data_IF_546111094123
#
_entry.id   IF_546111094123
#
_cell.length_a   1.000
_cell.length_b   1.000
_cell.length_c   1.000
_cell.angle_alpha   90.00
_cell.angle_beta   90.00
_cell.angle_gamma   90.00
#
_symmetry.space_group_name_H-M   'P 1'
#
loop_
_entity.id
_entity.type
_entity.pdbx_description
1 polymer ?
#
# COMPACT_ATOMS: atom_id res chain seq x y z
N UNK A 1 55.13 52.91 -42.47
CA UNK A 1 54.23 51.97 -41.55
C UNK A 1 54.07 51.70 -40.17
N UNK A 2 53.34 52.15 -39.63
CA UNK A 2 53.21 52.20 -38.40
C UNK A 2 51.52 51.39 -37.93
N UNK A 3 50.23 51.47 -38.98
CA UNK A 3 49.25 51.91 -39.12
C UNK A 3 48.69 50.08 -39.07
N UNK A 4 48.92 49.09 -39.57
CA UNK A 4 48.36 48.02 -40.18
C UNK A 4 49.07 46.80 -38.90
N UNK A 5 49.81 47.12 -37.79
CA UNK A 5 50.21 46.15 -36.86
C UNK A 5 49.50 46.40 -35.52
N UNK A 6 48.77 47.64 -35.19
CA UNK A 6 48.32 47.73 -34.67
C UNK A 6 46.31 47.27 -34.53
N UNK A 7 45.51 47.03 -35.61
CA UNK A 7 44.28 46.48 -35.93
C UNK A 7 44.50 44.94 -35.54
N UNK A 8 45.60 44.29 -36.47
CA UNK A 8 45.61 42.56 -36.30
C UNK A 8 46.31 42.35 -34.70
N UNK A 9 46.77 43.12 -33.93
CA UNK A 9 46.77 42.87 -32.58
C UNK A 9 45.34 43.62 -31.41
N UNK A 10 44.74 44.32 -31.78
CA UNK A 10 43.17 44.79 -31.36
C UNK A 10 42.62 43.33 -31.45
N UNK A 11 42.34 42.52 -32.48
CA UNK A 11 41.55 41.49 -33.28
C UNK A 11 41.78 40.44 -32.64
N UNK A 12 43.41 40.00 -32.84
CA UNK A 12 43.61 39.40 -32.08
C UNK A 12 43.55 39.04 -30.39
N UNK A 13 43.98 40.39 -29.44
CA UNK A 13 43.42 40.28 -28.13
C UNK A 13 41.49 40.23 -28.21
N UNK A 14 41.02 40.56 -29.25
CA UNK A 14 39.03 40.63 -29.05
C UNK A 14 38.89 39.30 -28.92
N UNK A 15 39.27 38.15 -30.18
CA UNK A 15 39.19 37.24 -30.41
C UNK A 15 39.60 36.35 -29.29
N UNK A 16 40.59 36.36 -28.26
CA UNK A 16 41.06 35.56 -27.09
C UNK A 16 40.43 35.83 -26.07
N UNK A 17 40.34 37.37 -26.09
CA UNK A 17 39.16 37.65 -24.92
C UNK A 17 37.70 36.85 -24.59
N UNK A 18 37.30 36.81 -26.15
CA UNK A 18 35.81 36.99 -26.46
C UNK A 18 36.17 34.84 -26.26
N UNK A 19 37.05 34.07 -26.61
CA UNK A 19 37.11 32.41 -26.24
C UNK A 19 37.22 31.71 -24.85
N UNK A 20 38.11 33.08 -24.15
CA UNK A 20 38.37 32.84 -22.78
C UNK A 20 37.15 32.97 -21.59
N UNK A 21 35.64 34.02 -22.14
CA UNK A 21 35.16 34.25 -21.84
C UNK A 21 34.44 33.07 -22.39
N UNK A 22 34.27 32.58 -23.45
CA UNK A 22 33.02 30.96 -23.79
C UNK A 22 33.74 30.17 -23.45
N UNK A 23 35.02 30.16 -22.87
CA UNK A 23 36.07 28.95 -21.77
C UNK A 23 35.21 29.38 -20.38
N UNK A 24 34.91 30.71 -19.81
CA UNK A 24 34.40 30.56 -18.39
C UNK A 24 33.18 30.65 -18.42
N UNK A 25 32.33 30.80 -19.45
CA UNK A 25 31.11 30.37 -19.37
C UNK A 25 30.63 29.02 -20.01
N UNK A 26 31.63 28.08 -20.81
CA UNK A 26 31.75 26.96 -20.74
C UNK A 26 32.24 25.87 -19.73
N UNK A 27 32.58 26.58 -18.54
CA UNK A 27 32.16 26.00 -16.99
C UNK A 27 30.86 25.89 -17.10
N UNK A 28 30.13 25.91 -18.21
CA UNK A 28 28.84 25.56 -17.46
C UNK A 28 28.73 25.34 -16.00
N UNK A 29 27.82 25.84 -15.09
CA UNK A 29 27.05 25.58 -13.87
C UNK A 29 26.52 24.04 -14.89
N UNK A 30 26.63 22.75 -15.07
CA UNK A 30 26.22 22.22 -15.31
C UNK A 30 25.02 21.70 -13.80
N UNK A 31 23.93 22.04 -14.40
CA UNK A 31 22.69 21.49 -13.51
C UNK A 31 22.39 20.00 -13.56
N UNK A 32 23.33 19.49 -12.58
CA UNK A 32 23.35 18.13 -12.79
C UNK A 32 21.82 18.21 -11.87
N UNK A 33 20.80 18.08 -12.30
CA UNK A 33 20.21 17.35 -10.95
C UNK A 33 20.41 15.95 -10.53
N UNK A 34 20.75 16.15 -9.55
CA UNK A 34 21.13 15.43 -8.52
C UNK A 34 19.88 14.64 -8.66
N UNK A 35 20.43 12.93 -8.97
CA UNK A 35 19.20 12.08 -8.23
C UNK A 35 19.05 12.67 -6.87
N UNK A 36 17.40 12.18 -6.24
CA UNK A 36 17.37 12.43 -5.17
C UNK A 36 18.64 11.61 -4.17
N UNK A 37 19.00 12.68 -3.40
CA UNK A 37 20.47 11.89 -2.57
C UNK A 37 19.26 10.85 -1.84
N UNK A 38 19.22 9.54 -1.81
CA UNK A 38 18.31 8.50 -1.46
C UNK A 38 18.75 8.62 0.14
N UNK A 39 18.22 8.42 0.99
CA UNK A 39 18.58 8.43 2.58
C UNK A 39 19.57 7.29 2.34
N UNK A 40 20.51 7.60 3.06
CA UNK A 40 22.01 7.48 2.80
C UNK A 40 21.85 5.73 2.39
N UNK A 41 22.46 5.47 1.23
CA UNK A 41 22.61 3.37 1.19
C UNK A 41 23.49 3.46 2.14
N UNK A 42 24.27 3.81 3.20
CA UNK A 42 24.69 3.56 4.58
C UNK A 42 23.63 3.10 5.19
N UNK A 43 24.06 1.61 4.92
CA UNK A 43 23.81 0.20 5.96
C UNK A 43 23.95 1.17 7.81
N UNK A 44 23.40 1.16 8.37
CA UNK A 44 22.97 1.13 9.67
C UNK A 44 22.58 -0.37 9.19
N UNK A 45 23.59 -1.37 9.93
CA UNK A 45 23.66 -3.03 9.72
C UNK A 45 21.88 -3.24 10.17
N UNK A 46 21.05 -3.66 9.48
CA UNK A 46 19.73 -4.33 9.66
C UNK A 46 19.67 -4.37 10.96
N UNK A 47 19.37 -3.84 11.65
CA UNK A 47 18.57 -4.08 13.70
C UNK A 47 17.72 -4.23 13.40
N UNK A 48 17.03 -4.91 14.19
CA UNK A 48 15.96 -5.86 14.86
C UNK A 48 15.77 -4.93 15.81
N UNK A 49 14.72 -4.44 15.60
CA UNK A 49 14.48 -3.35 17.38
C UNK A 49 14.15 -3.90 18.48
N UNK A 50 14.58 -3.16 19.85
CA UNK A 50 15.25 -4.04 20.87
C UNK A 50 13.75 -4.36 20.98
N UNK A 51 14.01 -5.69 21.77
CA UNK A 51 12.76 -6.55 22.39
C UNK A 51 12.07 -7.68 21.51
N UNK A 52 12.49 -7.27 19.90
CA UNK A 52 12.38 -7.94 18.73
C UNK A 52 12.77 -9.33 18.91
N UNK A 53 12.45 -10.66 18.84
CA UNK A 53 12.77 -11.61 19.02
C UNK A 53 11.86 -13.07 18.06
N UNK A 54 12.11 -13.83 17.61
CA UNK A 54 11.71 -14.72 16.92
C UNK A 54 10.36 -14.86 16.72
N UNK A 55 9.78 -15.08 18.06
CA UNK A 55 8.30 -15.93 18.03
C UNK A 55 7.41 -14.53 18.09
N UNK A 56 8.00 -13.23 18.51
CA UNK A 56 7.63 -12.10 18.37
C UNK A 56 7.26 -11.48 16.79
N UNK A 57 8.60 -11.38 16.48
CA UNK A 57 8.32 -11.38 14.85
C UNK A 57 7.81 -11.89 14.03
N UNK A 58 7.43 -13.64 14.51
CA UNK A 58 6.38 -14.44 13.48
C UNK A 58 5.21 -13.97 14.20
N UNK A 59 4.82 -14.08 15.18
CA UNK A 59 3.31 -13.64 15.53
C UNK A 59 3.07 -12.05 15.04
N UNK A 60 3.85 -11.34 15.02
CA UNK A 60 3.65 -9.78 14.35
C UNK A 60 3.19 -10.07 12.99
N UNK A 61 4.28 -10.71 11.99
CA UNK A 61 4.26 -10.71 10.78
C UNK A 61 2.92 -11.68 9.80
N UNK A 62 3.15 -12.82 10.93
CA UNK A 62 1.61 -13.40 10.65
C UNK A 62 0.08 -12.82 10.57
N UNK A 63 0.27 -12.00 12.20
CA UNK A 63 -0.59 -10.73 12.55
C UNK A 63 -0.60 -9.94 11.56
N UNK A 64 -0.11 -9.59 10.74
CA UNK A 64 0.01 -8.51 9.78
C UNK A 64 -0.99 -9.29 8.04
N UNK A 65 -0.52 -10.23 8.23
CA UNK A 65 -1.13 -10.95 7.24
C UNK A 65 -2.47 -11.99 7.42
N UNK A 66 -2.90 -12.00 8.23
CA UNK A 66 -3.76 -12.30 8.35
C UNK A 66 -5.31 -11.34 9.21
N UNK A 67 -4.34 -10.08 9.54
CA UNK A 67 -5.04 -8.93 9.84
C UNK A 67 -5.45 -8.17 8.13
N UNK A 68 -4.57 -8.33 7.26
CA UNK A 68 -4.68 -8.43 6.04
C UNK A 68 -6.16 -8.63 5.47
N UNK A 69 -5.88 -10.50 5.76
CA UNK A 69 -7.01 -11.10 4.76
C UNK A 69 -7.97 -11.15 5.10
N UNK A 70 -8.28 -10.76 6.66
CA UNK A 70 -9.03 -10.95 7.51
C UNK A 70 -9.71 -8.91 7.03
N UNK A 71 -9.48 -7.98 6.97
CA UNK A 71 -9.53 -6.66 6.28
C UNK A 71 -10.66 -6.66 4.84
N UNK A 72 -9.87 -7.39 3.93
CA UNK A 72 -9.88 -8.20 2.72
C UNK A 72 -11.27 -8.98 2.48
N UNK A 73 -11.35 -9.68 2.99
CA UNK A 73 -12.57 -10.55 3.43
C UNK A 73 -13.74 -10.16 3.97
N UNK A 74 -13.30 -9.03 4.54
CA UNK A 74 -14.75 -8.71 5.26
C UNK A 74 -15.27 -7.62 4.09
N UNK A 75 -14.18 -6.79 3.43
CA UNK A 75 -14.43 -5.57 2.57
C UNK A 75 -14.80 -5.83 1.22
N UNK A 76 -14.72 -6.99 0.48
CA UNK A 76 -14.55 -7.74 -0.57
C UNK A 76 -16.14 -7.65 -0.80
N UNK A 77 -17.26 -8.55 -0.23
CA UNK A 77 -18.59 -8.18 -0.39
C UNK A 77 -19.35 -7.00 -0.28
N UNK A 78 -19.03 -6.19 0.06
CA UNK A 78 -19.06 -4.77 -0.67
C UNK A 78 -18.09 -3.87 -1.16
N UNK A 79 -17.41 -4.02 -1.78
CA UNK A 79 -16.82 -3.42 -2.40
C UNK A 79 -17.76 -3.03 -3.50
N UNK A 80 -16.77 -1.26 -3.62
CA UNK A 80 -17.79 0.01 -4.54
C UNK A 80 -19.32 -0.26 -4.06
N UNK A 81 -19.69 -0.64 -3.06
CA UNK A 81 -21.40 0.08 -2.57
C UNK A 81 -20.85 0.93 -2.24
N UNK A 82 -22.34 1.78 -2.05
CA UNK A 82 -22.98 2.80 -1.39
C UNK A 82 -23.23 2.53 0.46
N UNK A 83 -22.66 2.77 1.11
CA UNK A 83 -23.57 2.70 2.47
C UNK A 83 -24.64 2.28 2.52
N UNK A 84 -25.49 3.14 1.68
CA UNK A 84 -27.14 2.98 1.81
C UNK A 84 -27.46 1.50 1.35
N UNK A 85 -26.68 0.60 0.39
CA UNK A 85 -27.16 -0.28 -0.05
C UNK A 85 -26.41 -1.42 0.87
N UNK A 86 -25.25 -1.21 1.62
CA UNK A 86 -25.02 -2.00 2.55
C UNK A 86 -25.78 -1.90 3.85
N UNK A 87 -25.95 -1.44 4.23
CA UNK A 87 -27.49 -1.16 5.26
C UNK A 87 -28.62 -1.61 5.16
N UNK A 88 -29.24 -1.34 3.83
CA UNK A 88 -30.30 -2.07 3.20
C UNK A 88 -30.00 -3.57 3.31
N UNK A 89 -29.07 -4.11 2.63
CA UNK A 89 -29.05 -5.32 2.11
C UNK A 89 -28.68 -6.33 3.05
N UNK A 90 -27.09 -5.42 3.94
CA UNK A 90 -27.00 -6.40 4.93
C UNK A 90 -27.08 -6.23 6.11
N UNK A 91 -27.46 -4.72 6.29
CA UNK A 91 -27.13 -4.04 7.86
C UNK A 91 -25.87 -3.85 8.28
N UNK A 92 -25.45 -3.72 9.59
CA UNK A 92 -23.97 -3.41 9.82
C UNK A 92 -23.20 -4.82 9.84
N UNK A 93 -22.40 -4.54 9.35
CA UNK A 93 -21.66 -5.73 8.77
C UNK A 93 -20.15 -5.74 9.73
N UNK A 94 -20.31 -7.12 10.55
CA UNK A 94 -19.37 -7.25 11.85
C UNK A 94 -18.77 -8.55 11.38
N UNK A 95 -18.99 -9.28 10.73
CA UNK A 95 -17.98 -10.91 10.72
C UNK A 95 -17.71 -11.02 9.06
N UNK A 96 -17.13 -11.94 8.74
CA UNK A 96 -17.29 -12.77 7.44
C UNK A 96 -18.34 -13.10 6.62
N UNK A 97 -18.62 -12.36 5.91
CA UNK A 97 -19.63 -12.77 4.85
C UNK A 97 -19.69 -13.14 3.13
N UNK A 98 -20.45 -13.43 2.48
CA UNK A 98 -20.45 -14.20 1.10
C UNK A 98 -20.05 -13.21 0.43
N UNK A 99 -19.18 -13.64 -0.78
CA UNK A 99 -19.12 -12.57 -2.11
C UNK A 99 -19.35 -13.30 -3.28
N UNK A 100 -21.49 -12.22 -2.71
CA UNK A 100 -22.02 -12.49 -4.03
C UNK A 100 -21.72 -11.49 -5.52
N UNK A 101 -20.62 -11.91 -6.04
CA UNK A 101 -20.73 -11.47 -7.09
C UNK A 101 -20.15 -12.35 -7.77
N UNK A 102 -20.00 -12.05 -9.52
CA UNK A 102 -19.23 -12.52 -9.85
C UNK A 102 -17.56 -12.44 -10.23
N UNK A 103 -17.21 -13.95 -10.31
CA UNK A 103 -15.79 -13.81 -10.26
C UNK A 103 -14.58 -12.62 -11.63
N UNK A 104 -13.90 -12.20 -11.26
CA UNK A 104 -12.97 -11.20 -11.99
C UNK A 104 -11.15 -11.49 -11.29
N UNK A 105 -10.47 -11.10 -12.82
CA UNK A 105 -8.99 -11.17 -12.04
C UNK A 105 -8.48 -10.68 -10.88
N UNK A 106 -9.09 -9.34 -11.01
CA UNK A 106 -8.76 -8.65 -9.32
C UNK A 106 -9.77 -8.60 -7.94
N UNK A 107 -10.81 -9.18 -8.81
CA UNK A 107 -11.71 -9.32 -7.36
C UNK A 107 -11.60 -11.01 -7.21
N UNK A 108 -12.32 -11.54 -6.78
CA UNK A 108 -12.68 -13.09 -6.30
C UNK A 108 -12.53 -14.20 -7.79
N UNK A 109 -11.72 -14.93 -7.26
CA UNK A 109 -11.55 -15.86 -8.69
C UNK A 109 -12.90 -16.69 -8.90
N UNK A 110 -13.87 -17.02 -8.44
CA UNK A 110 -14.82 -17.70 -8.53
C UNK A 110 -16.37 -17.04 -7.76
N UNK A 111 -17.43 -17.08 -8.66
CA UNK A 111 -18.77 -16.79 -8.23
C UNK A 111 -19.03 -16.91 -7.12
N UNK A 112 -19.34 -16.25 -6.10
CA UNK A 112 -20.15 -16.25 -4.38
C UNK A 112 -19.23 -17.26 -3.82
N UNK A 113 -18.10 -16.75 -3.83
CA UNK A 113 -17.21 -17.30 -2.55
C UNK A 113 -17.51 -17.72 -1.45
N UNK A 114 -17.61 -18.32 -0.25
CA UNK A 114 -17.50 -18.42 0.67
C UNK A 114 -17.01 -17.16 1.73
N UNK A 115 -17.86 -17.31 3.08
CA UNK A 115 -17.17 -16.04 3.67
C UNK A 115 -15.45 -16.59 4.17
N UNK A 116 -14.71 -15.77 4.02
CA UNK A 116 -13.59 -15.69 4.45
C UNK A 116 -12.90 -15.30 2.95
N UNK A 117 -13.49 -15.66 1.86
CA UNK A 117 -12.81 -15.22 0.61
C UNK A 117 -11.70 -13.57 0.35
N UNK A 118 -11.11 -13.56 -0.52
CA UNK A 118 -10.07 -12.60 -0.55
C UNK A 118 -10.08 -12.33 -1.56
N UNK A 119 -9.83 -11.19 -2.16
CA UNK A 119 -9.64 -10.49 -3.49
C UNK A 119 -7.78 -10.09 -3.99
N UNK A 120 -7.58 -9.47 -5.06
CA UNK A 120 -6.11 -9.29 -5.24
C UNK A 120 -5.10 -8.79 -3.97
N UNK A 121 -5.39 -7.79 -3.36
CA UNK A 121 -5.32 -7.82 -1.89
C UNK A 121 -4.38 -8.59 -1.04
N UNK A 122 -5.16 -9.72 -1.13
CA UNK A 122 -4.51 -11.15 -0.30
C UNK A 122 -3.17 -11.72 -1.22
N UNK A 123 -3.43 -11.37 -2.30
CA UNK A 123 -2.36 -11.96 -3.31
C UNK A 123 -1.26 -11.57 -3.82
N UNK A 124 -1.69 -10.01 -3.80
CA UNK A 124 0.06 -9.09 -3.99
C UNK A 124 0.79 -9.68 -2.23
N UNK A 125 0.12 -9.24 -1.05
CA UNK A 125 0.47 -9.64 -0.27
C UNK A 125 1.56 -10.79 -0.14
N UNK A 126 0.90 -11.88 -0.53
CA UNK A 126 1.28 -13.33 -0.90
C UNK A 126 2.54 -13.15 -1.82
N UNK A 127 2.74 -12.40 -2.99
CA UNK A 127 3.49 -12.42 -4.17
C UNK A 127 4.63 -11.86 -3.55
N UNK A 128 4.14 -10.78 -2.86
CA UNK A 128 5.33 -9.91 -2.62
C UNK A 128 6.50 -10.34 -1.10
N UNK A 129 5.50 -11.47 -0.51
CA UNK A 129 6.22 -12.08 0.67
C UNK A 129 7.07 -12.79 0.55
N UNK A 130 6.15 -13.88 -0.53
CA UNK A 130 7.58 -14.78 -1.10
C UNK A 130 9.07 -13.93 -2.05
N UNK A 131 8.62 -13.15 -2.40
CA UNK A 131 9.60 -12.22 -2.83
C UNK A 131 10.72 -12.08 -2.07
N UNK A 132 10.35 -11.27 -0.79
CA UNK A 132 11.24 -10.88 0.28
C UNK A 132 11.90 -11.83 1.08
N UNK A 133 10.94 -13.12 0.91
CA UNK A 133 11.36 -14.55 1.61
C UNK A 133 12.65 -14.91 0.95
N UNK A 134 12.90 -14.77 0.06
CA UNK A 134 13.90 -15.32 -1.21
C UNK A 134 14.77 -14.65 -1.37
N UNK A 135 14.50 -13.70 -1.14
CA UNK A 135 15.44 -12.31 -1.45
C UNK A 135 16.89 -12.66 -0.76
N UNK A 136 18.01 -12.21 -1.50
CA UNK A 136 19.50 -12.01 -1.12
C UNK A 136 19.29 -11.62 0.30
N UNK A 137 20.24 -11.86 1.12
CA UNK A 137 20.08 -11.42 2.60
C UNK A 137 21.31 -10.46 2.38
N UNK A 138 21.71 -9.46 3.38
CA UNK A 138 22.43 -8.52 3.89
C UNK A 138 22.41 -7.46 2.90
N UNK A 139 21.07 -7.40 1.83
CA UNK A 139 21.38 -6.05 0.39
C UNK A 139 21.40 -4.74 1.11
N UNK A 140 21.74 -4.31 0.57
CA UNK A 140 21.67 -2.64 1.00
C UNK A 140 20.17 -1.89 0.82
N UNK A 141 19.64 -2.50 -0.37
CA UNK A 141 18.61 -2.43 -0.77
C UNK A 141 17.64 -3.30 -1.76
N UNK A 142 16.53 -2.86 -1.24
CA UNK A 142 15.90 -3.65 -2.58
C UNK A 142 15.63 -3.25 -3.96
N UNK A 143 16.34 -4.54 -4.60
CA UNK A 143 16.35 -3.94 -6.67
C UNK A 143 14.82 -3.88 -7.30
N UNK A 144 14.34 -2.62 -7.60
CA UNK A 144 13.01 -2.44 -8.23
C UNK A 144 13.21 -3.60 -9.75
N UNK A 145 14.32 -3.46 -10.50
CA UNK A 145 14.27 -4.76 -11.48
C UNK A 145 13.91 -6.01 -10.87
N UNK A 146 14.70 -6.76 -9.73
CA UNK A 146 14.41 -7.94 -9.24
C UNK A 146 12.93 -8.07 -9.06
N UNK A 147 12.13 -7.37 -8.71
CA UNK A 147 10.73 -6.91 -8.13
C UNK A 147 10.09 -6.89 -9.58
N UNK A 148 10.23 -6.25 -10.89
CA UNK A 148 9.37 -6.33 -11.75
C UNK A 148 9.91 -7.28 -12.59
N UNK A 149 10.89 -8.40 -12.33
CA UNK A 149 10.98 -9.33 -12.78
C UNK A 149 10.60 -10.65 -12.70
N UNK A 150 9.90 -10.26 -11.28
CA UNK A 150 9.47 -11.46 -10.57
C UNK A 150 7.93 -11.32 -10.95
N UNK A 151 7.66 -10.41 -11.21
CA UNK A 151 6.36 -9.91 -12.15
C UNK A 151 6.08 -10.41 -13.24
N UNK A 152 7.05 -10.15 -14.10
CA UNK A 152 7.15 -10.55 -15.50
C UNK A 152 7.44 -12.17 -15.35
N UNK A 153 8.15 -12.64 -14.41
CA UNK A 153 8.14 -14.35 -14.80
C UNK A 153 6.81 -15.30 -13.99
N UNK A 154 6.07 -14.37 -13.02
CA UNK A 154 4.75 -14.94 -12.72
C UNK A 154 4.10 -14.92 -13.46
N UNK A 155 3.44 -13.59 -14.66
CA UNK A 155 2.55 -13.20 -15.46
C UNK A 155 3.24 -14.42 -16.96
N UNK A 156 4.24 -14.15 -17.18
CA UNK A 156 4.80 -15.50 -18.01
C UNK A 156 4.07 -16.59 -17.56
N UNK A 157 4.65 -17.62 -16.76
CA UNK A 157 4.00 -18.67 -16.14
C UNK A 157 3.14 -18.95 -16.29
N UNK A 158 2.00 -17.79 -15.67
CA UNK A 158 0.37 -18.21 -15.42
C UNK A 158 0.15 -17.92 -16.64
N UNK A 159 0.14 -17.14 -17.88
CA UNK A 159 -0.39 -17.10 -19.33
C UNK A 159 0.16 -18.66 -19.82
N UNK A 160 1.31 -18.93 -19.44
CA UNK A 160 1.37 -20.35 -20.34
C UNK A 160 0.85 -21.62 -20.01
N UNK A 161 0.44 -21.56 -18.94
CA UNK A 161 -0.44 -22.38 -17.87
C UNK A 161 -1.73 -22.32 -18.72
N UNK A 162 -2.15 -20.73 -18.73
CA UNK A 162 -3.70 -21.20 -18.58
C UNK A 162 -3.86 -21.64 -20.43
N UNK A 163 -2.77 -20.91 -21.06
CA UNK A 163 -3.02 -21.82 -22.63
C UNK A 163 -2.48 -22.85 -23.23
N UNK A 164 -1.59 -23.79 -21.95
CA UNK A 164 -1.67 -25.10 -22.06
C UNK A 164 -3.64 -25.97 -21.95
N UNK A 165 -4.34 -25.10 -21.55
CA UNK A 165 -5.88 -25.50 -21.49
C UNK A 165 -6.34 -26.02 -23.02
N UNK A 166 -6.46 -27.19 -23.00
CA UNK A 166 -6.88 -27.52 -24.25
C UNK A 166 -8.42 -28.43 -24.43
N UNK A 167 -9.62 -27.48 -24.64
CA UNK A 167 -11.19 -27.92 -24.58
C UNK A 167 -11.64 -27.59 -25.66
N UNK A 168 -12.63 -27.90 -26.28
CA UNK A 168 -13.81 -27.15 -26.87
C UNK A 168 -14.75 -26.79 -26.48
N UNK A 169 -15.15 -26.87 -25.00
CA UNK A 169 -15.94 -26.03 -23.93
C UNK A 169 -14.80 -24.59 -23.62
N UNK A 170 -15.37 -23.21 -23.72
CA UNK A 170 -14.70 -22.47 -23.33
C UNK A 170 -14.41 -22.48 -22.21
N UNK A 171 -15.51 -22.75 -21.24
CA UNK A 171 -15.82 -22.76 -19.83
C UNK A 171 -14.20 -22.56 -19.14
N UNK A 172 -13.78 -24.42 -18.91
CA UNK A 172 -12.49 -24.17 -18.75
C UNK A 172 -11.54 -22.69 -18.84
N UNK A 173 -11.18 -23.04 -20.20
CA UNK A 173 -10.20 -21.23 -20.41
C UNK A 173 -10.66 -20.28 -20.05
N UNK A 174 -11.40 -20.28 -19.88
CA UNK A 174 -12.12 -18.11 -19.19
C UNK A 174 -12.08 -18.47 -17.43
N UNK A 175 -11.74 -19.43 -16.81
CA UNK A 175 -11.73 -20.20 -15.64
C UNK A 175 -10.20 -19.72 -15.79
N UNK A 176 -9.56 -20.17 -16.35
CA UNK A 176 -8.21 -20.44 -15.84
C UNK A 176 -7.74 -18.93 -16.31
N UNK A 177 -8.13 -18.22 -17.58
CA UNK A 177 -7.67 -17.15 -17.80
C UNK A 177 -7.80 -16.03 -16.76
N UNK A 178 -9.24 -15.83 -16.48
CA UNK A 178 -9.69 -15.14 -14.73
C UNK A 178 -8.72 -15.71 -13.80
N UNK A 179 -8.05 -16.37 -13.64
CA UNK A 179 -7.32 -16.57 -12.04
C UNK A 179 -6.01 -16.27 -12.91
N UNK A 180 -5.39 -15.82 -13.97
CA UNK A 180 -4.07 -15.98 -14.28
C UNK A 180 -3.88 -14.75 -14.66
N UNK A 181 -4.58 -14.28 -15.37
CA UNK A 181 -4.47 -12.50 -15.67
C UNK A 181 -4.93 -11.52 -15.20
N UNK A 182 -4.68 -11.95 -13.82
CA UNK A 182 -4.85 -10.45 -12.86
C UNK A 182 -3.23 -10.11 -12.93
N UNK A 183 -2.34 -10.26 -12.96
CA UNK A 183 -1.31 -9.41 -13.07
C UNK A 183 -1.01 -8.74 -14.55
N UNK A 184 -1.84 -8.52 -15.77
CA UNK A 184 -2.06 -8.43 -16.70
C UNK A 184 -1.86 -6.76 -17.02
N UNK A 185 -2.01 -6.07 -16.13
CA UNK A 185 -1.31 -4.57 -16.43
C UNK A 185 -0.22 -4.10 -15.35
N UNK A 186 0.21 -4.63 -14.65
CA UNK A 186 1.15 -4.77 -13.76
C UNK A 186 2.51 -5.42 -14.99
N UNK A 187 2.16 -6.38 -15.25
CA UNK A 187 3.11 -7.04 -16.57
C UNK A 187 3.68 -5.90 -17.28
N UNK A 188 2.61 -5.50 -18.15
CA UNK A 188 2.61 -4.04 -19.14
C UNK A 188 3.50 -2.76 -18.84
N UNK A 189 3.47 -2.57 -17.31
CA UNK A 189 4.53 -1.52 -16.70
C UNK A 189 5.68 -2.21 -16.40
N UNK A 190 6.10 -3.31 -15.81
CA UNK A 190 6.96 -4.11 -14.94
C UNK A 190 8.04 -4.45 -16.50
N UNK A 191 7.51 -5.00 -17.52
CA UNK A 191 8.12 -5.36 -18.15
C UNK A 191 9.27 -4.24 -19.12
N UNK A 192 8.64 -2.97 -19.57
CA UNK A 192 9.79 -2.08 -20.35
C UNK A 192 10.64 -1.84 -18.72
N UNK A 193 10.37 -1.34 -17.77
CA UNK A 193 11.19 -1.11 -16.21
C UNK A 193 11.92 -2.08 -16.47
N UNK A 194 11.95 -3.23 -16.63
CA UNK A 194 13.10 -4.51 -15.92
C UNK A 194 14.17 -4.66 -17.36
N UNK A 195 13.52 -4.56 -18.68
CA UNK A 195 14.32 -4.02 -20.25
C UNK A 195 14.85 -2.74 -20.06
N UNK A 196 14.73 -1.75 -19.11
CA UNK A 196 15.14 -0.44 -19.30
C UNK A 196 14.78 0.07 -20.21
N UNK A 197 13.72 -0.13 -21.25
CA UNK A 197 12.80 0.56 -22.31
C UNK A 197 12.41 1.92 -21.62
N UNK A 198 12.93 3.15 -21.05
CA UNK A 198 12.54 4.18 -20.49
C UNK A 198 11.29 4.64 -21.32
N UNK A 199 11.11 5.01 -21.91
CA UNK A 199 9.86 5.16 -22.87
C UNK A 199 8.54 4.71 -23.08
N UNK A 200 8.92 3.34 -23.21
CA UNK A 200 7.39 1.99 -22.65
C UNK A 200 7.46 2.51 -21.35
N UNK A 201 8.12 2.12 -20.97
CA UNK A 201 7.80 2.39 -19.10
C UNK A 201 6.69 3.43 -18.91
N UNK A 202 7.93 4.81 -19.29
CA UNK A 202 6.85 6.04 -19.10
C UNK A 202 5.41 6.08 -19.98
N UNK A 203 5.60 5.37 -21.13
CA UNK A 203 4.42 5.64 -21.59
C UNK A 203 3.44 4.75 -20.98
N UNK A 204 3.62 3.00 -20.54
CA UNK A 204 2.74 2.30 -19.44
C UNK A 204 2.43 2.43 -18.51
N UNK A 205 3.14 3.16 -17.45
CA UNK A 205 3.08 3.36 -16.15
C UNK A 205 1.91 5.04 -16.55
N UNK A 206 1.63 5.63 -17.75
CA UNK A 206 1.18 6.89 -17.24
C UNK A 206 -0.49 6.27 -17.82
N UNK A 207 -0.60 5.21 -17.92
CA UNK A 207 -1.83 4.29 -18.31
C UNK A 207 -2.12 3.06 -17.50
N UNK A 208 -1.51 2.78 -17.31
CA UNK A 208 -1.62 1.96 -15.69
C UNK A 208 -3.19 2.19 -14.97
N UNK A 209 -4.40 1.37 -15.28
CA UNK A 209 -5.63 2.01 -14.65
C UNK A 209 -5.63 3.00 -15.20
N UNK A 210 -5.95 3.34 -16.56
CA UNK A 210 -5.98 4.83 -17.05
C UNK A 210 -5.19 6.01 -16.92
N UNK A 211 -3.89 5.83 -15.97
CA UNK A 211 -3.25 6.69 -15.61
C UNK A 211 -3.93 7.73 -14.40
N UNK A 212 -4.42 7.03 -13.46
CA UNK A 212 -5.36 7.49 -12.60
C UNK A 212 -3.93 7.30 -11.44
N UNK A 213 -3.92 8.41 -9.92
CA UNK A 213 -2.70 7.95 -8.73
C UNK A 213 -3.53 6.49 -8.22
N UNK A 214 -3.69 5.59 -8.16
CA UNK A 214 -4.54 4.38 -7.81
C UNK A 214 -3.33 3.89 -7.06
N UNK A 215 -4.25 3.07 -5.84
CA UNK A 215 -3.82 2.84 -4.78
C UNK A 215 -2.72 1.20 -4.57
N UNK A 216 -2.00 1.40 -6.11
CA UNK A 216 -1.56 0.08 -6.59
C UNK A 216 -0.07 -0.45 -5.50
N UNK A 217 0.26 0.49 -4.89
CA UNK A 217 1.49 0.65 -4.07
C UNK A 217 1.45 -0.17 -2.98
N UNK A 218 0.11 0.46 -2.38
CA UNK A 218 -0.67 -0.26 -1.18
C UNK A 218 -0.85 -1.29 -0.86
N UNK A 219 -1.07 -2.25 -2.26
CA UNK A 219 -1.40 -3.54 -1.92
C UNK A 219 -0.45 -4.59 -1.53
N UNK A 220 0.90 -3.96 -1.61
CA UNK A 220 2.05 -5.07 -1.56
C UNK A 220 2.91 -4.20 -0.11
N UNK A 221 2.73 -2.76 -0.49
CA UNK A 221 3.69 -1.79 0.78
C UNK A 221 3.54 -2.72 2.22
N UNK A 222 2.33 -3.28 3.09
CA UNK A 222 2.50 -3.77 4.01
C UNK A 222 3.94 -4.61 4.29
N UNK A 223 3.72 -5.49 3.58
CA UNK A 223 4.81 -6.68 3.59
C UNK A 223 6.48 -5.85 3.51
N UNK A 224 6.91 -4.56 2.92
CA UNK A 224 8.16 -3.93 3.28
C UNK A 224 8.07 -3.73 4.36
N UNK A 225 6.80 -3.19 5.09
CA UNK A 225 6.88 -2.48 6.91
C UNK A 225 7.24 -3.72 7.23
N UNK A 226 6.70 -4.83 7.73
CA UNK A 226 6.59 -6.36 8.31
C UNK A 226 8.35 -6.89 8.11
N UNK A 227 8.78 -6.75 6.78
CA UNK A 227 10.63 -6.76 6.85
C UNK A 227 11.24 -5.76 7.23
N UNK A 228 11.05 -4.63 7.33
CA UNK A 228 11.92 -4.12 8.04
C UNK A 228 11.66 -3.03 9.60
N UNK A 229 11.24 -4.38 10.52
CA UNK A 229 10.16 -3.51 11.74
C UNK A 229 11.27 -2.87 12.07
N UNK A 230 9.99 -1.95 12.61
CA UNK A 230 11.00 -0.48 13.75
C UNK A 230 11.60 0.11 12.66
N UNK A 231 12.14 -0.05 11.60
CA UNK A 231 12.87 1.35 10.86
C UNK A 231 11.68 1.82 9.99
N UNK A 232 11.69 2.50 10.06
CA UNK A 232 10.18 3.49 9.74
C UNK A 232 10.87 4.24 8.32
N UNK A 233 11.80 5.10 8.15
CA UNK A 233 12.20 5.52 7.36
C UNK A 233 13.22 4.26 6.18
N UNK A 234 13.83 3.06 6.62
CA UNK A 234 13.67 2.09 5.94
C UNK A 234 12.61 1.65 5.38
N UNK A 235 12.09 1.42 5.66
CA UNK A 235 10.72 1.05 5.32
C UNK A 235 9.61 1.39 4.15
N UNK A 236 9.80 3.13 4.15
CA UNK A 236 9.20 4.11 3.52
C UNK A 236 9.92 4.16 2.19
N UNK A 237 11.16 4.26 2.16
CA UNK A 237 12.35 4.13 1.31
C UNK A 237 12.25 3.27 0.33
N UNK A 238 12.45 1.99 0.66
CA UNK A 238 12.59 0.85 0.25
C UNK A 238 11.10 0.50 -0.73
N UNK A 239 9.76 0.73 -0.18
CA UNK A 239 8.61 1.03 -0.54
C UNK A 239 8.37 1.41 -1.54
N UNK A 240 8.58 2.96 -1.67
CA UNK A 240 8.94 4.18 -2.49
C UNK A 240 9.79 3.74 -3.37
N UNK A 241 10.99 3.19 -3.30
CA UNK A 241 12.10 2.26 -4.51
C UNK A 241 11.36 1.52 -5.45
N UNK A 242 10.51 0.32 -4.64
CA UNK A 242 9.67 -0.43 -5.22
C UNK A 242 8.20 -0.43 -6.08
N UNK A 243 7.90 1.08 -5.57
CA UNK A 243 6.21 1.47 -6.05
C UNK A 243 6.38 2.67 -7.58
N UNK A 244 6.84 1.50 -8.54
CA UNK A 244 7.03 1.28 -10.34
C UNK A 244 5.79 1.48 -10.94
N UNK A 245 4.60 1.26 -9.92
CA UNK A 245 3.22 1.61 -10.73
C UNK A 245 2.76 2.80 -9.89
N UNK A 246 3.51 3.45 -9.06
CA UNK A 246 2.37 4.80 -8.17
C UNK A 246 2.67 6.27 -8.99
N UNK A 247 1.95 6.84 -9.36
CA UNK A 247 2.28 8.13 -10.01
C UNK A 247 2.09 9.43 -9.00
N UNK A 248 2.72 10.26 -8.87
CA UNK A 248 2.79 10.97 -8.09
C UNK A 248 3.14 11.15 -6.87
N UNK A 249 2.07 11.68 -5.94
CA UNK A 249 2.36 11.48 -4.59
C UNK A 249 1.31 10.18 -3.62
N UNK A 250 0.99 9.76 -5.09
CA UNK A 250 0.17 7.71 -4.31
C UNK A 250 1.93 6.81 -3.95
N UNK A 251 2.79 7.25 -4.49
CA UNK A 251 4.15 7.11 -4.29
C UNK A 251 4.68 7.12 -2.82
N UNK A 252 4.36 8.54 -2.26
CA UNK A 252 4.54 8.92 -0.89
C UNK A 252 4.01 8.52 -0.32
N UNK A 253 2.68 7.66 -0.91
CA UNK A 253 1.29 6.82 0.51
C UNK A 253 1.86 5.80 0.69
N UNK A 254 2.73 5.07 -0.66
CA UNK A 254 2.82 3.91 -0.63
C UNK A 254 3.97 3.79 0.11
N UNK A 255 4.59 4.76 0.06
CA UNK A 255 5.75 4.41 1.25
C UNK A 255 5.42 4.90 3.04
N UNK A 256 4.81 5.83 2.76
CA UNK A 256 3.79 6.01 4.58
C UNK A 256 3.09 4.16 4.78
N UNK A 257 2.40 4.06 3.90
CA UNK A 257 1.93 2.36 3.99
C UNK A 257 3.01 1.25 4.81
N UNK A 258 4.01 1.38 3.88
CA UNK A 258 5.13 0.47 4.63
C UNK A 258 5.80 1.13 6.00
N UNK A 259 5.37 2.50 5.72
CA UNK A 259 6.10 3.06 7.23
C UNK A 259 5.41 2.83 8.19
N UNK A 260 4.06 3.01 8.28
CA UNK A 260 3.27 2.25 9.35
C UNK A 260 3.26 1.14 9.84
N UNK A 261 3.22 -0.04 9.16
CA UNK A 261 3.33 -1.52 9.33
C UNK A 261 4.83 -1.49 10.23
N UNK A 262 5.93 -0.86 9.60
CA UNK A 262 7.61 -0.98 10.62
C UNK A 262 7.06 -0.37 11.60
N UNK A 263 6.17 1.03 11.83
CA UNK A 263 6.22 1.15 13.49
C UNK A 263 5.49 0.64 14.25
N UNK A 264 4.32 0.02 13.20
CA UNK A 264 3.32 -1.17 14.33
C UNK A 264 4.03 -2.45 14.70
N UNK A 265 4.80 -2.79 14.32
CA UNK A 265 5.95 -3.66 14.32
C UNK A 265 6.72 -3.54 15.66
N UNK A 266 7.16 -2.64 16.34
CA UNK A 266 7.70 -1.89 16.98
C UNK A 266 7.34 -2.25 18.59
N UNK A 267 8.08 -3.65 19.49
CA UNK A 267 7.39 -4.15 20.53
C UNK A 267 7.00 -2.91 21.58
N UNK A 268 6.28 -3.17 22.35
CA UNK A 268 5.92 -2.22 22.84
C UNK A 268 5.06 -0.33 22.75
N UNK A 269 5.28 -0.36 21.42
CA UNK A 269 5.25 0.78 20.25
C UNK A 269 2.93 0.93 21.07
N UNK A 270 3.26 2.35 21.54
CA UNK A 270 1.64 3.27 22.13
C UNK A 270 0.88 3.47 20.70
N UNK A 271 0.01 2.88 20.40
CA UNK A 271 -1.16 2.85 19.02
C UNK A 271 -1.11 4.56 18.17
N UNK A 272 -1.26 5.86 19.33
CA UNK A 272 -1.17 7.11 18.64
C UNK A 272 -0.08 7.84 17.93
N UNK A 273 1.65 6.68 18.46
CA UNK A 273 2.56 6.78 17.69
C UNK A 273 2.58 6.22 16.36
N UNK A 274 1.80 5.40 15.71
CA UNK A 274 1.50 4.43 14.24
C UNK A 274 1.06 5.68 13.39
N UNK A 275 0.12 6.13 13.77
CA UNK A 275 0.08 7.40 12.43
C UNK A 275 0.87 8.82 12.81
N UNK A 276 1.31 8.99 13.91
CA UNK A 276 2.00 10.72 13.85
C UNK A 276 3.21 10.11 12.88
N UNK A 277 3.82 9.07 12.04
CA UNK A 277 4.56 9.30 11.66
C UNK A 277 4.52 9.96 10.06
N UNK A 278 3.22 10.39 9.80
CA UNK A 278 2.07 10.93 8.42
C UNK A 278 3.03 12.12 8.99
N UNK A 279 3.36 12.96 9.92
CA UNK A 279 4.35 14.32 10.21
C UNK A 279 5.70 14.24 10.41
N UNK A 280 5.78 12.93 10.88
CA UNK A 280 7.34 12.98 11.52
C UNK A 280 8.51 12.54 10.61
N UNK A 281 8.02 11.30 9.69
CA UNK A 281 8.91 10.44 8.56
C UNK A 281 8.60 11.24 6.77
N UNK A 282 9.37 11.84 6.58
CA UNK A 282 9.62 12.38 5.02
C UNK A 282 11.01 12.25 4.48
N UNK A 283 11.74 11.12 4.19
CA UNK A 283 12.97 10.94 3.75
C UNK A 283 13.16 11.47 2.51
N UNK A 284 12.23 11.53 1.42
CA UNK A 284 12.17 12.29 0.33
C UNK A 284 12.16 13.45 0.37
N UNK A 285 12.08 14.47 1.30
CA UNK A 285 11.49 15.42 1.66
C UNK A 285 10.68 16.58 1.01
N UNK A 286 8.72 15.48 0.51
CA UNK A 286 7.61 15.95 -0.06
C UNK A 286 7.50 17.30 0.58
N UNK A 287 7.96 17.18 2.15
CA UNK A 287 7.18 18.89 2.74
C UNK A 287 7.96 19.95 1.77
N UNK A 288 9.07 19.74 1.28
CA UNK A 288 9.85 20.79 0.45
C UNK A 288 8.94 21.57 -0.52
N UNK A 289 7.76 20.51 -1.10
CA UNK A 289 7.00 21.01 -2.32
C UNK A 289 6.58 22.23 -1.64
N UNK A 290 7.28 23.52 -2.58
CA UNK A 290 6.47 24.91 -2.10
C UNK A 290 5.46 25.65 -2.55
N UNK A 291 4.55 25.04 -3.16
CA UNK A 291 3.13 25.51 -3.49
C UNK A 291 2.06 24.59 -2.74
N UNK A 292 2.69 23.15 -2.40
CA UNK A 292 1.34 22.80 -2.21
C UNK A 292 1.71 21.94 -0.76
N UNK A 293 3.08 22.05 -0.26
CA UNK A 293 3.63 21.25 0.51
C UNK A 293 3.54 19.28 0.37
N UNK A 294 3.52 18.99 1.50
CA UNK A 294 2.90 17.03 1.32
C UNK A 294 1.65 16.77 1.46
N UNK A 295 1.48 16.52 0.69
CA UNK A 295 0.05 16.14 0.30
C UNK A 295 -0.71 14.55 0.98
N UNK A 296 0.35 13.46 1.68
CA UNK A 296 -0.53 12.97 2.65
C UNK A 296 -0.28 13.96 4.18
N UNK A 297 0.50 14.41 4.82
CA UNK A 297 0.24 15.54 5.84
C UNK A 297 -0.72 16.20 5.99
N UNK A 298 -1.34 16.79 4.92
CA UNK A 298 -2.86 17.42 4.78
C UNK A 298 -3.76 16.25 4.91
N UNK A 299 -3.58 15.33 4.40
CA UNK A 299 -4.66 14.24 4.46
C UNK A 299 -4.51 13.68 5.91
N UNK A 300 -3.63 13.44 6.50
CA UNK A 300 -3.63 13.32 8.05
C UNK A 300 -3.98 14.07 9.10
N UNK A 301 -3.66 15.20 8.39
CA UNK A 301 -4.72 16.62 9.50
C UNK A 301 -6.15 16.39 9.59
N UNK A 302 -6.38 16.11 7.67
CA UNK A 302 -8.17 16.04 7.66
C UNK A 302 -9.01 14.52 8.39
N UNK A 303 -7.81 13.84 8.53
CA UNK A 303 -8.43 12.49 8.75
C UNK A 303 -8.22 12.72 10.84
N UNK A 304 -7.75 13.62 11.17
CA UNK A 304 -7.71 14.08 12.69
C UNK A 304 -8.69 15.10 12.87
N UNK A 305 -8.85 15.95 12.12
CA UNK A 305 -9.59 17.05 12.02
C UNK A 305 -11.55 15.98 12.20
N UNK A 306 -12.13 15.34 11.13
CA UNK A 306 -13.14 14.50 10.94
C UNK A 306 -13.25 13.49 12.08
N UNK A 307 -12.14 13.05 12.88
CA UNK A 307 -12.15 12.16 14.24
C UNK A 307 -12.71 12.79 14.98
N UNK A 308 -11.85 14.63 15.17
CA UNK A 308 -12.33 15.18 16.28
C UNK A 308 -13.70 15.81 16.33
N UNK A 309 -13.94 16.31 15.64
CA UNK A 309 -15.72 16.45 15.12
C UNK A 309 -16.48 15.18 15.27
N UNK A 310 -16.30 14.09 14.84
CA UNK A 310 -17.26 13.08 15.16
C UNK A 310 -17.19 12.72 16.76
N UNK A 311 -16.12 12.93 17.10
CA UNK A 311 -15.65 12.26 18.56
C UNK A 311 -16.51 13.57 19.71
N UNK A 312 -16.45 14.71 18.84
CA UNK A 312 -17.26 15.96 19.70
C UNK A 312 -18.27 15.86 20.01
N UNK A 313 -18.96 15.31 19.11
CA UNK A 313 -20.99 14.55 19.53
C UNK A 313 -21.11 14.45 20.79
N UNK A 314 -22.09 14.48 21.12
CA UNK A 314 -22.80 14.39 22.60
C UNK A 314 -23.98 13.52 22.01
N UNK A 315 -24.67 12.98 23.58
CA UNK A 315 -25.74 12.32 23.04
C UNK A 315 -26.89 12.87 22.98
N UNK A 316 -27.08 14.33 23.63
CA UNK A 316 -28.02 15.05 22.77
C UNK A 316 -28.36 15.62 21.58
N UNK A 317 -26.59 15.62 20.80
CA UNK A 317 -26.63 16.05 19.40
C UNK A 317 -26.98 15.04 18.45
N UNK A 318 -27.57 13.95 18.69
CA UNK A 318 -28.35 12.51 18.40
C UNK A 318 -29.30 12.65 18.04
N UNK A 319 -30.02 12.61 16.95
CA UNK A 319 -31.94 12.45 16.74
C UNK A 319 -32.34 11.63 17.62
N UNK A 320 -33.04 11.62 17.78
CA UNK A 320 -34.14 11.05 18.83
C UNK A 320 -34.71 9.69 18.06
N UNK A 321 -34.79 9.80 16.70
CA UNK A 321 -35.66 9.29 15.93
C UNK A 321 -34.22 8.44 14.57
N UNK A 322 -32.84 8.37 15.04
CA UNK A 322 -31.96 7.76 14.55
C UNK A 322 -32.28 6.25 14.68
N UNK A 323 -32.47 5.84 13.45
CA UNK A 323 -32.67 4.24 13.12
C UNK A 323 -31.11 3.77 12.68
N UNK A 324 -31.20 2.86 13.75
CA UNK A 324 -30.01 1.82 13.74
C UNK A 324 -30.05 0.62 12.46
N UNK A 325 -28.97 0.75 11.97
CA UNK A 325 -28.98 -0.77 11.24
C UNK A 325 -29.04 -2.02 12.19
N UNK A 326 -29.21 -3.09 10.75
CA UNK A 326 -29.86 -4.30 11.70
C UNK A 326 -28.83 -4.70 12.64
N UNK A 327 -28.84 -5.36 13.20
CA UNK A 327 -27.24 -6.29 14.08
C UNK A 327 -26.31 -4.94 14.62
N UNK A 328 -26.74 -4.32 14.46
CA UNK A 328 -25.79 -3.12 15.09
C UNK A 328 -25.93 -3.42 16.55
N UNK A 329 -24.68 -3.03 17.42
CA UNK A 329 -24.07 -3.80 18.32
C UNK A 329 -23.89 -2.45 19.53
N UNK A 330 -23.34 -1.44 19.29
CA UNK A 330 -23.02 -0.19 20.19
C UNK A 330 -24.08 0.57 20.53
N UNK A 331 -24.04 1.70 21.13
CA UNK A 331 -24.80 2.94 21.21
C UNK A 331 -25.16 3.91 20.48
N UNK A 332 -26.14 4.00 20.35
CA UNK A 332 -27.03 5.46 19.05
C UNK A 332 -25.55 6.69 19.36
N UNK A 333 -25.18 6.97 20.03
CA UNK A 333 -24.09 7.98 20.44
C UNK A 333 -22.48 7.77 19.68
N UNK A 334 -22.26 6.06 19.53
CA UNK A 334 -21.47 6.00 18.34
C UNK A 334 -21.86 5.61 17.14
N UNK A 335 -22.66 5.20 16.93
CA UNK A 335 -23.53 5.44 15.50
C UNK A 335 -23.52 7.13 15.16
N UNK A 336 -23.81 7.44 15.59
CA UNK A 336 -23.71 9.46 15.27
C UNK A 336 -22.70 9.22 15.05
N UNK A 337 -21.43 9.37 15.72
CA UNK A 337 -20.26 10.02 15.58
C UNK A 337 -19.92 8.87 14.34
N UNK A 338 -20.05 7.87 13.92
CA UNK A 338 -19.62 6.96 12.78
C UNK A 338 -20.26 7.66 11.63
N UNK A 339 -21.96 8.27 12.06
CA UNK A 339 -22.35 8.78 10.24
C UNK A 339 -21.17 10.02 10.53
N UNK A 340 -21.39 10.77 11.36
CA UNK A 340 -20.68 12.12 11.50
C UNK A 340 -19.26 11.85 10.68
N UNK A 341 -18.58 10.87 11.28
CA UNK A 341 -17.06 10.95 11.06
C UNK A 341 -17.42 10.46 8.93
N UNK A 342 -18.16 9.62 8.55
CA UNK A 342 -18.46 9.49 7.18
C UNK A 342 -19.18 10.75 6.77
N UNK A 343 -20.34 11.21 6.85
CA UNK A 343 -20.43 12.56 5.92
C UNK A 343 -19.06 13.55 6.13
N UNK A 344 -18.59 14.04 7.06
CA UNK A 344 -17.07 14.72 6.87
C UNK A 344 -15.75 14.07 5.47
N UNK A 345 -15.92 12.86 5.90
CA UNK A 345 -15.37 11.62 4.48
C UNK A 345 -15.99 11.92 3.19
N UNK A 346 -17.21 12.42 2.76
CA UNK A 346 -17.79 12.46 1.88
C UNK A 346 -18.08 13.56 0.96
N UNK A 347 -17.39 14.68 1.80
CA UNK A 347 -16.76 15.60 1.61
C UNK A 347 -15.22 16.10 1.13
N UNK A 348 -14.82 14.40 1.33
CA UNK A 348 -13.08 14.21 0.24
C UNK A 348 -12.93 13.66 -0.30
N UNK A 349 -14.27 12.90 -1.07
CA UNK A 349 -13.95 11.57 -2.03
C UNK A 349 -13.12 12.27 -3.46
N UNK A 350 -12.64 11.28 -4.06
CA UNK A 350 -12.15 11.75 -5.23
C UNK A 350 -12.88 10.66 -6.02
N UNK A 351 -12.83 11.09 -7.43
CA UNK A 351 -13.48 10.65 -8.59
C UNK A 351 -14.02 8.87 -8.57
N UNK A 352 -12.81 8.20 -8.15
CA UNK A 352 -12.08 7.27 -8.41
C UNK A 352 -12.20 6.31 -6.76
N UNK A 353 -12.92 5.47 -6.56
CA UNK A 353 -12.86 4.72 -4.93
C UNK A 353 -11.33 4.61 -4.63
N UNK A 354 -10.70 3.83 -5.55
CA UNK A 354 -9.24 3.35 -5.14
C UNK A 354 -7.92 4.24 -5.58
N UNK A 355 -8.28 5.11 -5.92
CA UNK A 355 -7.51 6.73 -5.58
C UNK A 355 -6.45 6.42 -4.10
N UNK A 356 -5.28 6.40 -4.41
CA UNK A 356 -4.16 6.47 -3.18
C UNK A 356 -4.61 7.48 -1.93
N UNK A 357 -4.69 8.79 -2.56
CA UNK A 357 -5.36 9.58 -1.04
C UNK A 357 -6.91 9.16 -0.72
N UNK A 358 -7.76 8.35 -1.16
CA UNK A 358 -9.25 8.56 -0.78
C UNK A 358 -8.62 7.57 0.34
N UNK A 359 -8.25 6.08 0.03
CA UNK A 359 -7.99 4.81 0.48
C UNK A 359 -6.83 5.48 2.06
N UNK A 360 -5.99 6.13 1.78
CA UNK A 360 -5.26 7.07 2.72
C UNK A 360 -5.55 7.13 3.70
N UNK A 361 -6.67 8.19 3.65
CA UNK A 361 -7.66 9.28 4.50
C UNK A 361 -8.79 8.36 5.07
N UNK A 362 -9.51 7.43 4.27
CA UNK A 362 -9.86 6.26 5.08
C UNK A 362 -10.01 5.56 5.82
N UNK A 363 -7.80 5.21 5.47
CA UNK A 363 -7.28 4.30 6.79
C UNK A 363 -7.10 5.27 7.72
N UNK A 364 -6.58 6.11 7.43
CA UNK A 364 -6.37 7.08 9.26
C UNK A 364 -7.54 7.36 9.72
N UNK A 365 -8.42 7.68 9.16
CA UNK A 365 -9.49 7.96 9.59
C UNK A 365 -9.80 6.88 10.86
N UNK A 366 -10.35 5.66 10.38
CA UNK A 366 -10.43 4.19 10.61
C UNK A 366 -9.73 4.64 11.82
N UNK A 367 -8.24 3.96 11.56
CA UNK A 367 -6.85 4.09 12.72
C UNK A 367 -7.69 4.60 14.21
N UNK A 368 -7.47 6.05 13.75
CA UNK A 368 -7.73 7.20 14.58
C UNK A 368 -9.35 6.91 15.28
N UNK A 369 -10.18 6.37 14.69
CA UNK A 369 -11.45 6.25 15.15
C UNK A 369 -11.77 5.31 16.07
N UNK A 370 -10.79 4.39 15.64
CA UNK A 370 -11.06 2.57 16.66
C UNK A 370 -9.69 2.88 17.59
N UNK A 371 -8.98 3.18 17.32
CA UNK A 371 -7.50 3.57 18.61
C UNK A 371 -7.16 2.15 18.89
N UNK A 372 -6.70 1.07 18.00
CA UNK A 372 -6.08 0.03 18.30
C UNK A 372 -7.17 -1.05 18.77
N UNK A 373 -8.37 -0.88 18.86
CA UNK A 373 -9.40 -1.43 18.56
C UNK A 373 -9.55 -2.25 17.01
N UNK A 374 -9.32 -3.87 16.77
CA UNK A 374 -9.24 -4.24 15.56
C UNK A 374 -10.48 -4.17 15.34
N UNK A 375 -11.88 -5.38 15.73
CA UNK A 375 -12.82 -5.26 15.32
C UNK A 375 -13.82 -3.48 15.16
N UNK A 376 -13.58 -2.60 15.84
CA UNK A 376 -14.20 -1.53 15.56
C UNK A 376 -13.58 -0.08 14.57
N UNK A 377 -12.02 -0.71 14.28
CA UNK A 377 -11.73 -0.22 13.28
C UNK A 377 -11.64 -1.00 11.79
N UNK A 378 -11.54 -2.01 11.86
CA UNK A 378 -12.48 -2.81 10.48
C UNK A 378 -13.66 -2.75 9.89
N UNK A 379 -14.59 -2.95 11.09
CA UNK A 379 -16.27 -2.61 11.28
C UNK A 379 -16.27 -1.19 10.34
N UNK A 380 -15.26 -0.25 10.85
CA UNK A 380 -15.98 1.27 10.45
C UNK A 380 -15.83 1.61 8.69
N UNK A 381 -14.53 0.28 8.47
CA UNK A 381 -14.30 0.33 6.96
C UNK A 381 -14.90 -0.04 6.45
N UNK A 382 -15.27 -1.43 6.41
CA UNK A 382 -16.33 -1.97 6.00
C UNK A 382 -17.93 -1.32 5.49
N UNK A 383 -18.28 -0.84 6.75
CA UNK A 383 -19.82 -0.20 6.94
C UNK A 383 -19.08 1.33 6.19
N UNK A 384 -18.44 1.66 6.08
CA UNK A 384 -18.28 3.13 5.16
C UNK A 384 -18.47 3.00 3.37
N UNK A 385 -18.37 1.68 2.85
CA UNK A 385 -18.16 1.04 1.71
C UNK A 385 -17.16 1.75 0.96
N UNK A 386 -17.02 2.29 -0.77
CA UNK A 386 -15.87 2.69 -1.44
C UNK A 386 -14.96 1.03 -1.51
N UNK A 387 -13.80 1.59 -1.88
CA UNK A 387 -12.55 0.39 -2.23
C UNK A 387 -12.53 0.21 -0.98
N UNK A 388 -13.27 -0.60 -0.29
CA UNK A 388 -13.36 -1.19 1.16
C UNK A 388 -12.32 -2.12 2.12
N UNK A 389 -12.32 -3.14 1.04
CA UNK A 389 -11.35 -4.48 0.83
C UNK A 389 -10.04 -4.00 0.99
N UNK A 390 -9.41 -3.19 0.17
CA UNK A 390 -8.41 -2.17 -0.04
C UNK A 390 -7.88 -1.78 1.03
N UNK A 391 -8.63 -1.18 1.29
CA UNK A 391 -8.58 0.02 2.43
C UNK A 391 -8.55 -0.73 4.10
N UNK A 392 -9.91 -1.99 3.77
CA UNK A 392 -9.58 -2.95 5.37
C UNK A 392 -8.21 -3.84 5.42
N UNK A 393 -7.67 -4.39 4.19
CA UNK A 393 -6.31 -4.97 4.02
C UNK A 393 -5.68 -4.29 4.52
N UNK A 394 -5.52 -3.07 4.38
CA UNK A 394 -3.98 -2.01 4.24
C UNK A 394 -4.44 -1.81 6.32
N UNK A 395 -5.36 -1.16 6.54
CA UNK A 395 -5.75 -1.06 7.65
C UNK A 395 -5.51 -2.35 9.06
N UNK A 396 -6.06 -3.53 8.13
CA UNK A 396 -5.66 -4.71 8.82
C UNK A 396 -4.41 -5.10 9.08
N UNK A 397 -3.87 -5.16 8.10
CA UNK A 397 -2.25 -5.16 8.10
C UNK A 397 -1.54 -4.34 9.44
N UNK A 398 -1.66 -3.40 9.23
CA UNK A 398 -1.33 -2.20 10.39
C UNK A 398 -1.81 -2.61 11.91
N UNK A 399 -3.29 -2.81 12.24
CA UNK A 399 -3.77 -3.85 13.24
C UNK A 399 -3.35 -4.50 13.48
N UNK A 400 -2.93 -5.61 12.93
CA UNK A 400 -2.52 -7.08 12.51
C UNK A 400 -0.77 -6.94 13.03
N UNK A 401 -0.43 -6.17 12.65
CA UNK A 401 1.02 -5.87 13.08
C UNK A 401 1.41 -5.49 14.60
N UNK A 402 0.17 -4.49 14.54
CA UNK A 402 0.62 -3.83 16.07
C UNK A 402 0.15 -5.25 17.28
N UNK A 403 -1.04 -5.54 16.84
CA UNK A 403 -1.46 -6.20 18.33
C UNK A 403 -0.90 -8.13 17.89
N UNK A 404 -0.26 -8.64 16.89
CA UNK A 404 0.00 -9.82 16.49
C UNK A 404 -0.84 -10.79 16.86
N UNK A 405 -0.36 -11.92 15.97
CA UNK A 405 -1.76 -12.65 15.53
C UNK A 405 -2.25 -13.39 16.50
N UNK A 406 -1.87 -13.40 17.93
CA UNK A 406 -2.53 -13.75 18.99
C UNK A 406 -3.43 -12.76 19.44
N UNK A 407 -3.25 -11.21 19.14
CA UNK A 407 -4.09 -10.75 18.81
C UNK A 407 -5.57 -10.44 18.41
N UNK A 408 -5.59 -11.00 17.67
CA UNK A 408 -6.40 -11.03 16.44
C UNK A 408 -7.92 -11.86 16.79
N UNK A 409 -8.63 -11.51 16.78
CA UNK A 409 -10.24 -12.28 16.93
C UNK A 409 -10.52 -14.14 16.23
N UNK A 410 -10.33 -14.60 17.26
CA UNK A 410 -10.00 -15.85 16.63
C UNK A 410 -11.04 -16.68 15.65
N UNK A 411 -12.52 -16.38 15.81
CA UNK A 411 -13.47 -16.50 15.07
C UNK A 411 -12.82 -16.41 13.33
N UNK A 412 -12.40 -15.08 13.50
CA UNK A 412 -12.02 -14.39 12.22
C UNK A 412 -10.95 -14.72 11.80
N UNK A 413 -9.50 -15.13 12.47
CA UNK A 413 -8.63 -15.25 12.21
C UNK A 413 -8.27 -16.51 11.89
N UNK A 414 -9.24 -17.67 12.19
CA UNK A 414 -9.18 -19.42 11.88
C UNK A 414 -9.73 -19.53 10.72
N UNK A 415 -11.21 -18.68 10.46
CA UNK A 415 -12.00 -18.99 9.24
C UNK A 415 -11.04 -17.86 8.01
N UNK A 416 -10.50 -16.86 8.36
CA UNK A 416 -9.32 -16.48 7.31
C UNK A 416 -8.25 -17.48 6.72
N UNK A 417 -7.58 -17.90 7.62
CA UNK A 417 -6.69 -19.12 7.37
C UNK A 417 -7.16 -20.20 6.64
N UNK A 418 -8.72 -20.68 7.00
CA UNK A 418 -8.60 -21.87 6.35
C UNK A 418 -9.11 -21.60 4.73
N UNK A 419 -10.19 -19.96 5.02
CA UNK A 419 -10.38 -19.93 3.48
C UNK A 419 -9.21 -19.21 2.88
N UNK A 420 -8.29 -18.80 2.99
CA UNK A 420 -7.44 -18.96 1.76
C UNK A 420 -6.52 -20.17 1.46
N UNK A 421 -6.37 -20.81 2.79
CA UNK A 421 -5.92 -21.98 2.26
C UNK A 421 -6.52 -22.52 0.94
N UNK A 422 -7.90 -23.05 1.58
CA UNK A 422 -8.84 -24.10 0.38
C UNK A 422 -9.47 -23.26 -0.92
N UNK A 423 -9.44 -21.59 -1.04
CA UNK A 423 -10.08 -20.73 -1.72
C UNK A 423 -8.72 -20.80 -3.03
N UNK A 424 -7.36 -19.97 -2.31
CA UNK A 424 -6.17 -19.17 -3.17
C UNK A 424 -5.28 -20.74 -3.16
N UNK A 425 -5.61 -21.68 -2.32
CA UNK A 425 -3.89 -22.39 -2.00
C UNK A 425 -2.54 -21.90 -1.45
N UNK A 426 -2.85 -20.86 -0.38
CA UNK A 426 -2.18 -19.49 0.01
C UNK A 426 -2.26 -19.84 1.09
N UNK A 427 -1.07 -19.98 1.74
CA UNK A 427 -0.85 -20.33 2.99
C UNK A 427 -0.10 -19.37 4.22
N UNK A 428 -0.88 -18.26 4.54
CA UNK A 428 -0.32 -17.76 5.47
C UNK A 428 0.93 -17.50 6.33
N UNK A 429 0.33 -18.80 7.16
CA UNK A 429 1.78 -18.66 7.85
C UNK A 429 2.77 -19.75 7.70
N UNK A 430 2.84 -20.22 6.59
CA UNK A 430 3.78 -21.15 6.01
C UNK A 430 4.72 -19.75 5.29
N UNK A 431 4.05 -18.71 4.84
CA UNK A 431 4.74 -17.09 4.76
C UNK A 431 5.49 -16.33 5.57
N UNK A 432 4.31 -16.16 6.74
CA UNK A 432 4.95 -16.53 7.95
C UNK A 432 6.76 -16.46 8.61
N UNK A 433 6.20 -18.01 8.27
CA UNK A 433 7.48 -18.58 8.59
C UNK A 433 8.72 -18.41 7.70
N UNK A 434 8.67 -18.56 6.43
CA UNK A 434 9.62 -18.21 5.68
C UNK A 434 10.45 -17.00 5.63
N UNK A 435 9.25 -15.96 6.38
CA UNK A 435 10.06 -14.81 6.28
C UNK A 435 10.47 -14.20 7.52
N UNK A 436 10.24 -15.32 9.06
CA UNK A 436 11.00 -15.24 9.79
C UNK A 436 12.27 -15.87 9.82
N UNK A 437 12.37 -17.27 8.73
CA UNK A 437 13.58 -17.73 8.43
C UNK A 437 14.23 -16.86 8.01
N UNK A 438 13.88 -15.91 6.97
CA UNK A 438 14.70 -14.82 5.94
C UNK A 438 15.03 -13.90 7.61
N UNK A 439 15.13 -13.31 8.35
CA UNK A 439 14.85 -12.79 9.43
C UNK A 439 16.21 -12.80 10.70
N UNK A 440 16.18 -14.71 10.95
CA UNK A 440 16.29 -15.00 11.99
C UNK A 440 17.36 -16.69 11.81
N UNK A 441 17.36 -16.85 10.78
CA UNK A 441 18.15 -17.69 10.07
C UNK A 441 17.05 -19.41 10.24
N UNK A 442 16.87 -20.38 9.84
CA UNK A 442 16.16 -21.73 9.71
C UNK A 442 16.62 -22.21 11.02
N UNK A 443 15.70 -22.49 11.77
CA UNK A 443 15.40 -23.21 13.32
C UNK A 443 16.36 -24.63 12.95
N UNK A 444 17.91 -24.81 13.29
CA UNK A 444 18.62 -25.63 13.07
C UNK A 444 17.49 -26.94 13.14
N UNK A 445 17.43 -28.16 12.54
CA UNK A 445 16.58 -29.72 13.17
C UNK A 445 17.92 -30.13 13.62
#
# INVERSE_FOLDING_TARGET
MPFQKLSSILLVLSVTLISQLEAQVKESNTYQLKTPDWPNSTIEAFALPSGMNRDLYYDKVLGALVGSAIGDAMGAPTEMWHRDDINTLLGYVDSLDLVIREGSPEGPWAANLPAGGTTDDTRWKYLLGGFLSTYPQHQPALDPKAFAKMIVDQYERDIKDALAVRSFDPAPLEKELQKKTWLQEWAKVAKPFFENDLQGYSYALNRFYGGEMACAGMLYAPLIGAYYPGNVARAYTESYRLGIFDLGYARDITGLTAAYVAQAMQPGISFDRITLISRSVDPLNYSSSRLVGRIAFRIYRDAKYIVHEAKSLQAEDVPADLELPKNFKYDPLYYGRMQKAFELLDDKLQDIPFHAAEIHLINLTALEFGQGDFARTIEFVVNYGRDNDTVAAVTGAILGAYLGFSGLPDRLKERSLRANKELLGISLEQLAQDLTEQVFGSSGR
#
